data_IF_873549671997
#
_entry.id   IF_873549671997
#
_cell.length_a   1.000
_cell.length_b   1.000
_cell.length_c   1.000
_cell.angle_alpha   90.00
_cell.angle_beta   90.00
_cell.angle_gamma   90.00
#
_symmetry.space_group_name_H-M   'P 1'
#
loop_
_entity.id
_entity.type
_entity.pdbx_description
1 polymer ?
#
# COMPACT_ATOMS: atom_id res chain seq x y z
N UNK A 1 -16.03 25.43 0.17
CA UNK A 1 -15.86 25.26 1.52
C UNK A 1 -14.64 25.00 1.97
N UNK A 2 -13.54 25.75 1.95
CA UNK A 2 -11.98 24.89 2.43
C UNK A 2 -12.04 23.64 3.39
N UNK A 3 -11.77 22.29 2.94
CA UNK A 3 -11.91 21.67 3.51
C UNK A 3 -10.65 21.67 4.30
N UNK A 4 -10.96 21.74 5.84
CA UNK A 4 -9.84 21.50 6.68
C UNK A 4 -8.81 20.61 6.49
N UNK A 5 -7.45 21.18 5.96
CA UNK A 5 -6.73 20.02 5.73
C UNK A 5 -6.05 18.96 6.79
N UNK A 6 -6.16 19.59 7.92
CA UNK A 6 -6.02 18.59 9.28
C UNK A 6 -6.85 17.94 9.08
N UNK A 7 -8.26 17.94 8.78
CA UNK A 7 -9.43 16.84 8.67
C UNK A 7 -9.13 16.03 7.96
N UNK A 8 -8.89 16.21 6.41
CA UNK A 8 -8.38 15.55 5.42
C UNK A 8 -7.07 14.53 5.89
N UNK A 9 -6.06 15.30 6.22
CA UNK A 9 -4.92 14.58 6.97
C UNK A 9 -5.44 13.42 8.04
N UNK A 10 -6.16 13.70 9.10
CA UNK A 10 -6.97 12.79 9.84
C UNK A 10 -7.71 11.55 9.29
N UNK A 11 -8.62 11.79 8.37
CA UNK A 11 -9.08 10.89 7.89
C UNK A 11 -8.44 9.98 7.02
N UNK A 12 -7.22 10.38 6.26
CA UNK A 12 -6.35 9.15 5.50
C UNK A 12 -5.85 8.76 7.18
N UNK A 13 -5.09 9.41 8.01
CA UNK A 13 -4.22 8.27 9.07
C UNK A 13 -5.13 7.33 9.22
N UNK A 14 -6.89 7.47 9.70
CA UNK A 14 -8.15 7.01 9.85
C UNK A 14 -7.75 5.69 9.13
N UNK A 15 -7.78 6.06 7.63
CA UNK A 15 -8.11 5.06 6.62
C UNK A 15 -6.60 4.20 6.60
N UNK A 16 -5.59 4.34 7.03
CA UNK A 16 -4.25 3.58 6.69
C UNK A 16 -4.13 2.59 8.07
N UNK A 17 -4.47 3.72 9.29
CA UNK A 17 -4.87 2.37 10.44
C UNK A 17 -5.76 1.20 9.95
N UNK A 18 -6.99 1.72 9.50
CA UNK A 18 -7.54 0.35 8.98
C UNK A 18 -6.94 -0.69 7.90
N UNK A 19 -6.54 0.37 6.79
CA UNK A 19 -5.66 -0.58 6.10
C UNK A 19 -4.80 -2.02 7.13
N UNK A 20 -3.97 -0.88 7.91
CA UNK A 20 -2.90 -1.95 8.97
C UNK A 20 -3.04 -2.80 9.75
N UNK A 21 -4.78 -2.69 9.99
CA UNK A 21 -4.94 -3.68 10.82
C UNK A 21 -5.81 -4.80 9.70
N UNK A 22 -6.00 -4.60 8.71
CA UNK A 22 -6.29 -5.46 8.01
C UNK A 22 -4.74 -6.49 7.30
N UNK A 23 -3.95 -6.08 7.19
CA UNK A 23 -2.80 -6.58 7.21
C UNK A 23 -2.17 -7.39 8.46
N UNK A 24 -2.28 -6.68 9.35
CA UNK A 24 -1.96 -7.53 10.48
C UNK A 24 -2.61 -9.01 10.83
N UNK A 25 -3.93 -8.90 10.24
CA UNK A 25 -4.90 -10.29 10.48
C UNK A 25 -4.01 -11.12 9.26
N UNK A 26 -3.01 -10.51 8.59
CA UNK A 26 -2.56 -11.73 7.27
C UNK A 26 -1.30 -12.05 8.03
N UNK A 27 -0.63 -11.79 9.24
CA UNK A 27 0.55 -11.43 9.88
C UNK A 27 1.45 -10.74 8.80
N UNK A 28 0.92 -9.05 7.92
CA UNK A 28 1.88 -8.33 7.07
C UNK A 28 1.90 -7.26 7.81
N UNK A 29 3.26 -7.34 8.64
CA UNK A 29 3.65 -5.82 9.32
C UNK A 29 4.19 -4.57 8.27
N UNK A 30 3.52 -3.30 8.64
CA UNK A 30 3.57 -2.31 7.64
C UNK A 30 5.09 -1.58 7.83
N UNK A 31 5.68 -1.15 7.27
CA UNK A 31 7.40 -0.80 7.43
C UNK A 31 7.70 0.66 7.08
N UNK A 32 6.76 1.50 6.20
CA UNK A 32 6.47 2.64 5.58
C UNK A 32 5.75 2.65 5.29
N UNK A 33 5.04 4.07 5.07
CA UNK A 33 3.93 4.56 5.03
C UNK A 33 4.29 6.44 4.17
N UNK A 34 4.17 6.54 2.76
CA UNK A 34 4.05 7.30 2.37
C UNK A 34 2.75 8.19 1.59
N UNK A 35 2.39 9.60 2.11
CA UNK A 35 1.06 10.28 1.61
C UNK A 35 1.09 11.42 0.82
N UNK A 36 0.85 11.70 -0.53
CA UNK A 36 1.26 12.91 -1.28
C UNK A 36 0.17 13.81 -1.23
N UNK A 37 -0.21 15.22 -0.29
CA UNK A 37 -1.10 15.88 -0.28
C UNK A 37 -1.69 16.52 -1.46
N UNK A 38 -0.41 16.55 -2.41
CA UNK A 38 -0.59 17.86 -3.24
C UNK A 38 -0.65 16.52 -4.46
N UNK A 39 -0.66 15.59 -4.46
CA UNK A 39 -0.27 14.88 -5.56
C UNK A 39 -1.92 13.72 -5.52
N UNK A 40 -3.37 14.23 -5.67
CA UNK A 40 -4.64 13.47 -5.72
C UNK A 40 -4.49 12.95 -4.39
N UNK A 41 -4.25 12.76 -3.36
CA UNK A 41 -4.16 11.60 -2.38
C UNK A 41 -3.36 10.46 -2.48
N UNK A 42 -2.60 10.43 -3.74
CA UNK A 42 -1.47 9.36 -4.01
C UNK A 42 -1.12 8.84 -2.39
N UNK A 43 -0.54 7.34 -2.05
CA UNK A 43 0.00 6.88 -1.35
C UNK A 43 1.07 5.83 -1.53
N UNK A 44 1.99 5.25 -1.01
CA UNK A 44 2.60 4.25 -1.00
C UNK A 44 2.55 3.37 0.58
N UNK A 45 2.96 2.37 0.43
CA UNK A 45 3.19 2.05 1.36
C UNK A 45 4.25 0.23 1.35
N UNK A 46 4.65 -0.07 2.35
CA UNK A 46 5.99 -0.89 2.01
C UNK A 46 5.86 -1.83 3.22
N UNK A 47 5.00 -2.89 2.60
CA UNK A 47 4.80 -4.11 3.91
C UNK A 47 5.20 -5.36 3.57
N UNK A 48 4.86 -6.42 4.91
CA UNK A 48 5.44 -7.97 4.32
C UNK A 48 5.85 -8.56 5.90
N UNK A 49 6.87 -9.55 5.84
CA UNK A 49 7.49 -9.61 6.84
C UNK A 49 9.31 -9.57 6.65
N UNK A 50 9.78 -9.80 7.55
CA UNK A 50 11.76 -9.46 7.38
C UNK A 50 12.45 -10.19 6.16
N UNK A 51 11.63 -10.46 5.63
CA UNK A 51 12.49 -11.52 4.73
C UNK A 51 11.77 -11.18 3.07
N UNK A 52 10.56 -10.86 3.18
CA UNK A 52 10.10 -10.36 1.77
C UNK A 52 8.90 -9.14 2.13
N UNK A 53 8.95 -8.80 1.33
CA UNK A 53 8.08 -7.10 1.17
C UNK A 53 7.40 -6.94 -0.35
N UNK A 54 6.36 -6.14 -0.12
CA UNK A 54 5.55 -5.89 -0.72
C UNK A 54 5.43 -4.54 -0.82
N UNK A 55 5.57 -3.33 -2.05
CA UNK A 55 5.04 -2.31 -1.92
C UNK A 55 3.66 -1.96 -3.05
N UNK A 56 2.74 -1.63 -2.19
CA UNK A 56 1.78 -1.14 -2.42
C UNK A 56 1.40 0.40 -3.23
N UNK A 57 1.25 1.30 -4.44
CA UNK A 57 1.67 2.27 -4.58
C UNK A 57 -0.22 2.74 -4.70
N UNK A 58 -0.95 3.42 -4.52
CA UNK A 58 -1.83 4.21 -4.73
C UNK A 58 -1.82 5.52 -5.69
N UNK A 59 -1.79 5.69 -6.71
CA UNK A 59 -1.81 6.65 -7.46
C UNK A 59 -3.31 7.12 -7.58
N UNK A 60 -3.90 8.70 -6.66
CA UNK A 60 -4.73 9.20 -6.91
C UNK A 60 -5.78 9.76 -8.43
N UNK A 61 -4.65 9.98 -9.21
CA UNK A 61 -4.93 10.88 -10.25
C UNK A 61 -5.41 9.95 -11.25
N UNK A 62 -4.91 8.56 -11.41
CA UNK A 62 -4.92 7.48 -12.74
C UNK A 62 -5.97 6.65 -11.74
N UNK A 63 -6.26 7.11 -10.72
CA UNK A 63 -7.14 5.67 -10.01
C UNK A 63 -6.19 3.96 -9.90
N UNK A 64 -5.35 4.04 -10.20
CA UNK A 64 -4.41 3.11 -10.23
C UNK A 64 -3.77 2.77 -8.78
N UNK A 65 -4.10 1.13 -8.34
CA UNK A 65 -3.60 0.66 -7.45
C UNK A 65 -2.61 -0.71 -7.81
N UNK A 66 -1.24 -0.26 -7.75
CA UNK A 66 -0.15 -1.33 -7.98
C UNK A 66 0.70 -2.15 -6.97
N UNK A 67 1.17 -2.92 -7.02
CA UNK A 67 1.97 -3.61 -5.89
C UNK A 67 3.12 -4.44 -6.81
N UNK A 68 4.46 -4.25 -5.88
CA UNK A 68 5.46 -4.86 -6.38
C UNK A 68 6.19 -5.48 -5.45
N UNK A 69 7.08 -6.47 -5.31
CA UNK A 69 7.26 -7.55 -4.32
C UNK A 69 9.24 -7.46 -4.31
N UNK A 70 9.76 -7.66 -3.45
CA UNK A 70 10.59 -7.62 -3.30
C UNK A 70 11.50 -8.89 -2.04
N UNK A 71 12.12 -9.33 -2.35
CA UNK A 71 13.42 -10.05 -1.04
C UNK A 71 14.36 -9.13 -0.49
N UNK A 72 14.09 -9.75 0.91
CA UNK A 72 15.07 -8.85 1.72
C UNK A 72 16.25 -10.05 2.75
N UNK A 73 16.86 -10.47 2.08
CA UNK A 73 17.98 -11.56 2.43
C UNK A 73 19.15 -10.96 3.23
N UNK A 74 19.67 -9.88 3.46
CA UNK A 74 20.82 -9.10 3.99
C UNK A 74 21.01 -7.62 3.90
N UNK A 75 21.72 -6.81 4.83
CA UNK A 75 21.68 -6.05 5.08
C UNK A 75 22.40 -4.87 4.29
N UNK A 76 22.52 -4.72 2.73
CA UNK A 76 23.24 -4.11 2.26
C UNK A 76 22.65 -3.68 0.53
N UNK A 77 21.93 -4.62 0.32
CA UNK A 77 21.41 -4.76 -0.76
C UNK A 77 20.18 -3.52 -0.90
N UNK A 78 20.15 -2.55 -1.96
CA UNK A 78 18.80 -2.14 -2.23
C UNK A 78 18.00 -2.82 -2.58
N UNK A 79 16.51 -2.43 -2.14
CA UNK A 79 15.36 -3.43 -2.89
C UNK A 79 15.33 -3.30 -3.89
N UNK A 80 15.46 -4.71 -4.83
CA UNK A 80 14.60 -4.63 -6.40
C UNK A 80 13.13 -4.97 -6.45
N UNK A 81 12.51 -3.69 -6.97
CA UNK A 81 11.31 -4.42 -6.67
C UNK A 81 11.14 -4.50 -8.16
N UNK A 82 10.32 -6.07 -7.89
CA UNK A 82 9.95 -6.65 -9.27
C UNK A 82 7.49 -5.80 -9.34
N UNK A 83 7.77 -5.75 -10.40
CA UNK A 83 6.28 -5.37 -10.25
C UNK A 83 5.24 -6.46 -10.66
N UNK A 84 4.37 -6.74 -9.96
CA UNK A 84 3.63 -7.78 -9.82
C UNK A 84 2.25 -7.78 -10.57
N UNK A 85 1.02 -6.65 -10.15
CA UNK A 85 -0.18 -6.38 -10.47
C UNK A 85 -0.39 -5.10 -10.68
N UNK A 86 -1.14 -4.38 -11.11
CA UNK A 86 -2.18 -3.22 -11.06
C UNK A 86 -3.32 -3.08 -11.54
N UNK A 87 -4.20 -2.47 -10.75
CA UNK A 87 -6.04 -2.78 -11.43
C UNK A 87 -6.24 -0.77 -11.36
N UNK A 88 -7.06 -0.81 -12.06
CA UNK A 88 -7.84 0.62 -12.47
C UNK A 88 -8.89 0.26 -11.40
N UNK A 89 -9.07 1.47 -10.89
CA UNK A 89 -10.19 1.33 -9.62
C UNK A 89 -10.79 2.63 -9.49
N UNK A 90 -10.96 3.37 -10.47
CA UNK A 90 -12.44 4.28 -10.84
C UNK A 90 -13.36 4.52 -10.25
N UNK A 91 -13.69 5.45 -9.94
CA UNK A 91 -15.01 5.13 -8.40
C UNK A 91 -15.10 4.48 -7.19
N UNK A 92 -14.17 3.63 -6.91
CA UNK A 92 -14.23 3.09 -5.59
C UNK A 92 -13.87 3.97 -4.76
N UNK A 93 -14.87 3.40 -3.67
CA UNK A 93 -14.22 4.11 -2.41
C UNK A 93 -13.07 4.05 -1.52
N UNK A 94 -12.44 4.23 -0.57
CA UNK A 94 -11.48 4.19 0.34
C UNK A 94 -11.86 2.92 1.04
N UNK A 95 -12.63 1.70 1.10
CA UNK A 95 -12.91 0.22 1.49
C UNK A 95 -12.59 -0.45 0.78
N UNK A 96 -12.62 0.06 -0.37
CA UNK A 96 -12.94 -0.87 -1.92
C UNK A 96 -11.04 -1.04 -2.15
N UNK A 97 -10.27 0.39 -2.17
CA UNK A 97 -9.04 0.02 -2.20
C UNK A 97 -8.26 -0.14 -1.28
N UNK A 98 -8.86 -0.30 -0.05
CA UNK A 98 -8.08 -0.75 0.92
C UNK A 98 -8.04 -2.31 0.83
N UNK A 99 -9.13 -2.87 0.63
CA UNK A 99 -9.08 -4.24 0.14
C UNK A 99 -8.29 -4.53 -0.78
N UNK A 100 -8.99 -4.44 -2.27
CA UNK A 100 -7.72 -4.19 -3.32
C UNK A 100 -6.29 -4.45 -3.07
N UNK A 101 -5.98 -3.71 -1.80
CA UNK A 101 -4.35 -3.47 -1.17
C UNK A 101 -4.22 -4.19 -0.44
N UNK A 102 -5.05 -5.05 0.60
CA UNK A 102 -5.19 -6.29 1.29
C UNK A 102 -4.36 -7.32 0.62
N UNK A 103 -5.99 -7.81 -0.52
CA UNK A 103 -5.15 -8.79 -1.70
C UNK A 103 -4.20 -8.78 -2.49
N UNK A 104 -4.29 -7.71 -2.82
CA UNK A 104 -2.32 -7.55 -3.48
C UNK A 104 -1.57 -8.14 -2.56
N UNK A 105 -1.27 -7.43 -1.45
CA UNK A 105 -0.05 -7.53 -0.60
C UNK A 105 0.07 -9.19 -0.05
N UNK A 106 -1.28 -10.52 0.31
CA UNK A 106 -1.64 -11.53 0.50
C UNK A 106 -0.94 -12.20 -0.55
N UNK A 107 -1.45 -11.85 -1.89
CA UNK A 107 -0.56 -12.57 -3.08
C UNK A 107 0.42 -11.98 -3.19
N UNK A 108 1.24 -10.79 -3.04
CA UNK A 108 2.45 -11.10 -3.73
C UNK A 108 3.47 -11.61 -3.02
N UNK A 109 3.14 -11.31 -1.21
CA UNK A 109 3.71 -12.19 -0.58
C UNK A 109 3.78 -14.28 -1.01
N UNK A 110 2.93 -14.86 -1.31
CA UNK A 110 2.90 -15.81 -1.40
C UNK A 110 3.43 -16.26 -2.81
N UNK A 111 3.60 -15.45 -3.78
CA UNK A 111 4.13 -15.54 -5.26
C UNK A 111 5.24 -15.19 -5.37
N UNK A 112 6.07 -14.60 -4.31
CA UNK A 112 7.22 -14.70 -4.02
C UNK A 112 7.94 -15.59 -3.19
N UNK A 113 7.25 -16.95 -2.93
CA UNK A 113 7.48 -17.70 -2.46
C UNK A 113 8.03 -19.38 -3.15
N UNK A 114 8.36 -18.99 -4.64
CA UNK A 114 8.99 -19.86 -5.60
C UNK A 114 10.34 -19.79 -5.96
#
# INVERSE_FOLDING_TARGET
MTLDDSEEALKHLRRVVSLAERLRLHSIAVYTHQYNYLAFGSWSLVAGNRHRRVQLTWDGKEFVLSCAASEFGGSSAPASWRPLESKHLEGADAEEIARAAVDFAVRGLREGAA
#
